data_IF_277762409945
#
_entry.id   IF_277762409945
#
_cell.length_a   1.000
_cell.length_b   1.000
_cell.length_c   1.000
_cell.angle_alpha   90.00
_cell.angle_beta   90.00
_cell.angle_gamma   90.00
#
_symmetry.space_group_name_H-M   'P 1'
#
loop_
_entity.id
_entity.type
_entity.pdbx_description
1 polymer ?
#
# COMPACT_ATOMS: atom_id res chain seq x y z
N UNK A 1 6.25 14.66 -19.60
CA UNK A 1 4.71 14.67 -20.23
C UNK A 1 3.88 13.32 -20.70
N UNK A 2 4.16 12.15 -20.69
CA UNK A 2 3.66 11.65 -21.19
C UNK A 2 3.35 10.54 -19.62
N UNK A 3 3.92 10.75 -18.82
CA UNK A 3 3.75 10.64 -17.30
C UNK A 3 2.49 10.98 -16.57
N UNK A 4 2.58 12.48 -16.70
CA UNK A 4 1.22 12.96 -17.07
C UNK A 4 0.04 12.83 -17.05
N UNK A 5 0.15 12.26 -18.79
CA UNK A 5 -1.04 12.05 -19.23
C UNK A 5 -1.37 11.03 -18.95
N UNK A 6 -0.42 9.77 -18.60
CA UNK A 6 -0.63 8.16 -18.39
C UNK A 6 -1.92 8.82 -16.91
N UNK A 7 -1.05 9.42 -16.20
CA UNK A 7 -1.68 9.88 -14.86
C UNK A 7 -2.94 9.91 -14.64
N UNK A 8 -3.33 10.78 -15.40
CA UNK A 8 -4.59 11.46 -15.83
C UNK A 8 -5.88 10.45 -16.19
N UNK A 9 -5.19 9.85 -17.82
CA UNK A 9 -5.98 8.98 -17.91
C UNK A 9 -6.06 8.13 -17.26
N UNK A 10 -5.76 7.34 -16.20
CA UNK A 10 -5.59 6.31 -15.30
C UNK A 10 -6.58 6.99 -13.96
N UNK A 11 -6.61 8.24 -13.58
CA UNK A 11 -7.85 8.72 -12.37
C UNK A 11 -9.04 8.66 -13.35
N UNK A 12 -8.70 9.11 -14.81
CA UNK A 12 -10.31 9.34 -15.43
C UNK A 12 -10.87 8.23 -15.53
N UNK A 13 -10.08 7.14 -15.74
CA UNK A 13 -10.62 5.29 -15.43
C UNK A 13 -11.65 5.00 -15.14
N UNK A 14 -12.39 5.84 -13.68
CA UNK A 14 -13.04 5.31 -12.61
C UNK A 14 -12.67 4.31 -12.04
N UNK A 15 -11.47 3.96 -11.57
CA UNK A 15 -10.34 2.91 -10.49
C UNK A 15 -10.37 4.27 -9.31
N UNK A 16 -10.90 3.16 -7.87
CA UNK A 16 -10.57 3.84 -7.27
C UNK A 16 -9.29 4.10 -6.88
N UNK A 17 -9.13 5.30 -6.09
CA UNK A 17 -7.87 5.45 -5.39
C UNK A 17 -7.46 3.83 -4.14
N UNK A 18 -8.25 3.55 -3.80
CA UNK A 18 -7.78 2.38 -2.66
C UNK A 18 -7.54 1.07 -3.81
N UNK A 19 -8.18 0.85 -5.16
CA UNK A 19 -7.58 -0.04 -5.70
C UNK A 19 -6.70 -0.01 -6.85
N UNK A 20 -6.33 1.06 -6.99
CA UNK A 20 -4.85 1.67 -7.40
C UNK A 20 -3.66 1.12 -6.54
N UNK A 21 -3.73 1.98 -5.35
CA UNK A 21 -2.86 1.89 -4.13
C UNK A 21 -2.81 0.28 -3.95
N UNK A 22 -3.58 -0.03 -3.95
CA UNK A 22 -3.82 -2.14 -3.36
C UNK A 22 -2.65 -2.68 -4.13
N UNK A 23 -3.06 -2.74 -5.11
CA UNK A 23 -2.90 -3.49 -6.70
C UNK A 23 -1.29 -2.84 -6.71
N UNK A 24 -0.75 -1.60 -7.32
CA UNK A 24 0.85 -1.15 -6.73
C UNK A 24 1.79 -1.92 -5.71
N UNK A 25 0.65 -1.62 -4.60
CA UNK A 25 1.25 -2.38 -3.32
C UNK A 25 1.72 -3.70 -3.13
N UNK A 26 0.26 -4.60 -3.82
CA UNK A 26 0.63 -5.93 -4.19
C UNK A 26 1.34 -6.43 -5.05
N UNK A 27 1.91 -5.86 -6.21
CA UNK A 27 2.59 -5.75 -7.10
C UNK A 27 4.39 -5.57 -6.48
N UNK A 28 4.42 -4.29 -5.77
CA UNK A 28 6.04 -4.01 -5.22
C UNK A 28 6.40 -4.64 -3.91
N UNK A 29 5.28 -5.36 -2.81
CA UNK A 29 5.64 -5.41 -1.79
C UNK A 29 6.09 -7.12 -1.69
N UNK A 30 5.88 -7.64 -2.99
CA UNK A 30 6.37 -8.91 -2.77
C UNK A 30 8.24 -8.88 -2.90
N UNK A 31 9.11 -7.83 -3.03
CA UNK A 31 10.37 -7.89 -2.93
C UNK A 31 10.67 -8.00 -1.67
N UNK A 32 11.67 -8.68 -1.45
CA UNK A 32 12.74 -8.79 -0.49
C UNK A 32 14.24 -8.76 -0.39
N UNK A 33 14.51 -7.78 0.51
CA UNK A 33 15.65 -7.36 0.64
C UNK A 33 16.95 -8.63 0.68
N UNK A 34 16.79 -9.59 1.44
CA UNK A 34 17.69 -10.89 1.80
C UNK A 34 17.99 -11.46 0.86
N UNK A 35 17.32 -12.04 -0.48
CA UNK A 35 17.95 -12.19 -1.61
C UNK A 35 17.55 -11.47 -3.32
N UNK A 36 17.30 -10.13 -2.60
CA UNK A 36 16.42 -9.27 -3.55
C UNK A 36 15.46 -10.03 -4.89
N UNK A 37 15.11 -11.06 -4.39
CA UNK A 37 13.52 -11.68 -5.21
C UNK A 37 12.59 -10.72 -4.69
N UNK A 38 11.34 -10.77 -5.97
CA UNK A 38 10.43 -10.54 -6.11
C UNK A 38 10.12 -8.62 -6.27
N UNK A 39 9.59 -7.86 -6.17
CA UNK A 39 8.70 -6.66 -6.67
C UNK A 39 8.56 -6.53 -7.57
N UNK A 40 7.99 -5.17 -8.22
CA UNK A 40 6.94 -4.91 -9.41
C UNK A 40 7.47 -4.79 -11.30
N UNK A 41 8.77 -5.16 -11.20
CA UNK A 41 9.17 -5.20 -12.36
C UNK A 41 9.11 -6.33 -12.95
N UNK A 42 8.58 -6.43 -13.80
CA UNK A 42 8.27 -8.35 -14.55
C UNK A 42 6.38 -7.82 -14.55
N UNK A 43 5.78 -7.21 -13.75
CA UNK A 43 4.43 -7.25 -14.29
C UNK A 43 3.63 -8.43 -13.30
N UNK A 44 4.92 -9.51 -12.78
CA UNK A 44 4.00 -10.69 -12.10
C UNK A 44 3.01 -10.99 -11.45
N UNK A 45 2.46 -10.02 -10.65
CA UNK A 45 1.13 -9.87 -10.06
C UNK A 45 -0.02 -10.29 -11.44
N UNK A 46 0.29 -10.12 -12.57
CA UNK A 46 -0.68 -10.78 -13.30
C UNK A 46 -0.48 -11.73 -14.21
N UNK A 47 0.32 -12.65 -13.75
CA UNK A 47 0.74 -13.74 -13.97
C UNK A 47 0.19 -14.71 -12.70
N UNK A 48 0.34 -16.30 -12.58
CA UNK A 48 0.15 -17.26 -11.64
C UNK A 48 1.79 -17.60 -11.31
N UNK A 49 1.88 -17.35 -9.49
CA UNK A 49 0.85 -17.76 -8.63
C UNK A 49 0.02 -16.27 -8.24
N UNK A 50 0.49 -15.18 -8.32
CA UNK A 50 0.11 -14.12 -7.93
C UNK A 50 -0.94 -13.45 -7.96
N UNK A 51 -1.61 -13.71 -9.47
CA UNK A 51 -3.04 -13.10 -9.57
C UNK A 51 -3.81 -13.84 -8.45
N UNK A 52 -3.51 -15.02 -8.05
CA UNK A 52 -4.65 -15.98 -7.65
C UNK A 52 -4.67 -16.07 -6.08
N UNK A 53 -3.24 -15.00 -5.75
CA UNK A 53 -3.26 -15.22 -4.01
C UNK A 53 -4.15 -14.41 -3.30
N UNK A 54 -4.75 -14.55 -2.30
CA UNK A 54 -5.91 -14.05 -1.47
C UNK A 54 -5.65 -12.68 -0.78
N UNK A 55 -4.45 -12.32 -0.71
CA UNK A 55 -3.99 -10.80 -0.17
C UNK A 55 -4.01 -10.12 -1.67
N UNK A 56 -4.04 -10.74 -3.26
CA UNK A 56 -4.14 -9.90 -3.62
C UNK A 56 -5.93 -9.41 -4.25
N UNK A 57 -6.71 -10.27 -3.64
CA UNK A 57 -7.86 -9.96 -4.20
C UNK A 57 -8.21 -9.83 -5.31
N UNK A 58 -8.49 -11.16 -5.67
CA UNK A 58 -8.04 -11.54 -7.10
C UNK A 58 -9.23 -11.08 -8.02
N UNK A 59 -10.07 -10.73 -7.94
CA UNK A 59 -11.56 -10.17 -8.96
C UNK A 59 -11.72 -8.83 -8.89
N UNK A 60 -10.71 -7.91 -7.48
CA UNK A 60 -10.39 -6.66 -7.61
C UNK A 60 -8.88 -6.61 -8.59
N UNK A 61 -8.21 -7.25 -8.38
CA UNK A 61 -6.50 -6.97 -9.36
C UNK A 61 -7.05 -7.29 -10.79
N UNK A 62 -7.92 -8.08 -11.15
CA UNK A 62 -8.27 -8.68 -12.70
C UNK A 62 -9.03 -7.22 -13.02
N UNK A 63 -10.06 -6.78 -12.48
CA UNK A 63 -10.75 -5.49 -12.91
C UNK A 63 -9.37 -4.09 -13.31
N UNK A 64 -8.80 -4.24 -12.15
CA UNK A 64 -7.76 -3.09 -12.03
C UNK A 64 -7.02 -3.54 -13.31
N UNK A 65 -6.03 -4.85 -13.47
CA UNK A 65 -5.54 -5.05 -14.51
C UNK A 65 -6.28 -4.73 -15.99
N UNK A 66 -7.31 -4.97 -15.97
CA UNK A 66 -7.74 -5.11 -17.63
C UNK A 66 -7.70 -3.60 -17.75
N UNK A 67 -8.32 -2.94 -17.08
CA UNK A 67 -8.38 -1.84 -17.02
C UNK A 67 -6.98 -0.81 -17.51
N UNK A 68 -5.77 -1.21 -16.83
CA UNK A 68 -4.60 -0.68 -17.17
C UNK A 68 -4.30 -1.00 -18.66
N UNK A 69 -4.49 -2.35 -19.00
CA UNK A 69 -3.84 -2.88 -20.26
C UNK A 69 -4.90 -2.36 -21.38
N UNK A 70 -5.99 -1.92 -21.11
CA UNK A 70 -6.74 -1.16 -22.00
C UNK A 70 -6.01 0.43 -22.62
N UNK A 71 -5.56 1.05 -21.14
CA UNK A 71 -5.05 2.54 -21.66
C UNK A 71 -3.50 2.05 -22.13
N UNK A 72 -2.71 1.00 -21.36
CA UNK A 72 -1.89 0.35 -22.46
C UNK A 72 -1.50 0.30 -23.67
N UNK A 73 -2.57 -0.26 -23.98
CA UNK A 73 -2.67 -0.60 -25.62
C UNK A 73 -3.06 0.68 -26.32
N UNK A 74 -4.25 1.23 -25.90
CA UNK A 74 -4.23 2.60 -26.44
C UNK A 74 -2.85 3.42 -26.30
N UNK A 75 -2.64 4.20 -25.31
CA UNK A 75 -1.29 4.77 -25.21
C UNK A 75 0.02 4.26 -26.41
N UNK A 76 0.03 2.74 -26.70
CA UNK A 76 1.26 2.01 -27.53
C UNK A 76 0.89 1.97 -28.81
N UNK A 77 -0.59 1.89 -29.09
CA UNK A 77 -1.14 2.08 -30.27
C UNK A 77 -0.73 3.46 -30.94
N UNK A 78 -0.98 4.51 -30.22
CA UNK A 78 -0.84 5.88 -30.59
C UNK A 78 0.43 6.94 -30.79
N UNK A 79 1.43 5.48 -30.20
CA UNK A 79 2.89 6.07 -30.04
C UNK A 79 3.60 5.92 -31.71
N UNK A 80 4.03 7.15 -32.23
CA UNK A 80 5.23 6.72 -33.40
C UNK A 80 6.58 6.79 -32.64
N UNK A 81 7.76 6.00 -33.71
CA UNK A 81 9.02 6.01 -33.43
C UNK A 81 9.42 4.76 -32.36
N UNK A 82 8.09 3.92 -32.37
CA UNK A 82 8.79 2.75 -31.23
C UNK A 82 8.55 3.00 -29.66
N UNK A 83 8.38 3.92 -29.23
CA UNK A 83 7.92 4.48 -27.80
C UNK A 83 6.72 3.54 -27.15
N UNK A 84 6.87 2.83 -26.51
CA UNK A 84 5.65 2.02 -26.01
C UNK A 84 5.56 2.52 -23.86
N UNK A 85 5.15 2.08 -23.01
CA UNK A 85 4.86 1.94 -21.80
C UNK A 85 4.54 0.03 -21.61
N UNK A 86 5.12 -0.48 -20.29
CA UNK A 86 4.74 -1.86 -19.39
C UNK A 86 3.78 -1.48 -18.93
N UNK A 87 2.95 -2.61 -18.87
CA UNK A 87 2.21 -2.75 -17.89
C UNK A 87 2.62 -2.90 -16.36
N UNK A 88 3.65 -2.91 -15.95
CA UNK A 88 4.56 -3.09 -14.99
C UNK A 88 4.50 -1.71 -14.43
N UNK A 89 5.01 -0.77 -15.57
CA UNK A 89 5.15 0.64 -15.42
C UNK A 89 3.85 1.72 -15.12
N UNK A 90 3.14 0.96 -15.81
CA UNK A 90 1.29 1.55 -15.41
C UNK A 90 0.50 1.04 -14.06
N UNK A 91 1.12 0.13 -13.46
CA UNK A 91 0.76 -0.32 -12.20
C UNK A 91 0.98 0.66 -10.83
N UNK A 92 2.67 0.83 -11.65
CA UNK A 92 3.09 2.02 -10.58
C UNK A 92 3.27 3.57 -10.88
N UNK A 93 2.75 3.58 -12.03
CA UNK A 93 2.34 5.05 -12.62
C UNK A 93 1.08 5.30 -11.74
N UNK A 94 0.03 3.98 -11.70
CA UNK A 94 -1.20 3.90 -11.80
C UNK A 94 -1.37 4.41 -9.73
N UNK A 95 -0.53 3.85 -9.07
CA UNK A 95 -0.45 3.74 -7.44
C UNK A 95 0.27 5.03 -6.98
N UNK A 96 0.92 6.07 -7.66
CA UNK A 96 1.82 7.35 -7.71
C UNK A 96 0.32 7.95 -7.83
N UNK A 97 -0.45 7.93 -9.07
CA UNK A 97 -1.33 8.67 -9.53
C UNK A 97 -2.64 8.63 -8.02
N UNK A 98 -3.12 7.62 -7.41
CA UNK A 98 -3.56 7.19 -6.64
C UNK A 98 -3.42 8.28 -5.47
N UNK A 99 -1.95 7.86 -5.16
CA UNK A 99 -1.46 8.65 -3.85
C UNK A 99 -1.35 10.47 -3.95
N UNK A 100 -1.18 10.92 -5.24
CA UNK A 100 -1.02 12.34 -5.28
C UNK A 100 -2.86 12.71 -5.40
N UNK A 101 -3.79 11.99 -6.20
CA UNK A 101 -5.31 12.14 -5.64
C UNK A 101 -5.44 12.01 -4.38
N UNK A 102 -5.23 11.00 -3.67
CA UNK A 102 -5.36 11.14 -2.74
C UNK A 102 -4.82 12.41 -1.41
N UNK A 103 -3.67 12.89 -1.76
CA UNK A 103 -3.25 13.97 -0.73
C UNK A 103 -3.86 15.64 -1.18
N UNK A 104 -4.21 15.39 -2.52
CA UNK A 104 -5.23 16.34 -3.16
C UNK A 104 -6.14 16.78 -2.46
N UNK A 105 -6.78 15.50 -2.21
CA UNK A 105 -8.12 15.15 -1.59
C UNK A 105 -8.07 15.90 0.11
N UNK A 106 -6.83 15.44 0.45
CA UNK A 106 -6.48 16.29 1.76
C UNK A 106 -6.00 17.47 2.07
N UNK A 107 -5.76 18.08 0.44
CA UNK A 107 -5.44 19.87 0.45
C UNK A 107 -4.04 20.20 0.13
N UNK A 108 -3.18 18.56 -0.01
CA UNK A 108 -1.57 18.67 -0.08
C UNK A 108 -1.54 18.78 -1.66
N UNK A 109 -0.81 19.63 -2.27
CA UNK A 109 -0.06 19.65 -3.54
C UNK A 109 0.88 18.41 -4.40
N UNK A 110 1.17 17.32 -4.34
CA UNK A 110 2.21 16.86 -3.92
C UNK A 110 2.75 15.78 -5.84
N UNK A 111 3.77 15.56 -5.85
CA UNK A 111 4.39 15.28 -6.99
C UNK A 111 5.11 14.04 -6.34
N UNK A 112 4.39 12.24 -6.74
CA UNK A 112 4.87 11.23 -6.73
C UNK A 112 6.08 10.97 -7.53
N UNK A 113 7.07 10.44 -7.55
CA UNK A 113 8.32 10.38 -8.12
C UNK A 113 7.93 8.78 -8.94
N UNK A 114 8.06 9.22 -10.87
CA UNK A 114 8.02 7.75 -10.83
C UNK A 114 9.40 7.60 -12.30
N UNK A 115 10.06 6.67 -12.02
CA UNK A 115 10.70 6.46 -12.59
C UNK A 115 10.56 5.04 -14.11
N UNK A 116 10.11 5.31 -15.05
CA UNK A 116 9.81 4.16 -15.83
C UNK A 116 11.02 3.32 -16.62
N UNK A 117 11.18 2.08 -16.92
CA UNK A 117 12.14 1.61 -17.48
C UNK A 117 11.72 0.00 -16.48
N UNK A 118 10.33 -0.03 -16.37
CA UNK A 118 10.12 -1.49 -15.94
C UNK A 118 9.75 -2.56 -16.76
N UNK A 119 9.72 -3.58 -17.48
CA UNK A 119 9.63 -4.70 -18.56
C UNK A 119 8.14 -5.69 -17.63
N UNK A 120 7.65 -5.94 -18.73
CA UNK A 120 6.92 -6.96 -18.57
C UNK A 120 6.93 -8.62 -18.67
N UNK A 121 7.38 -9.23 -17.79
CA UNK A 121 7.92 -10.42 -18.05
C UNK A 121 6.43 -11.94 -18.65
N UNK A 122 7.08 -12.90 -19.46
CA UNK A 122 6.08 -13.58 -19.29
C UNK A 122 5.78 -15.11 -18.73
N UNK A 123 4.69 -15.92 -18.35
CA UNK A 123 4.74 -16.89 -17.77
C UNK A 123 5.95 -18.09 -18.06
N UNK A 124 6.32 -17.94 -19.16
CA UNK A 124 7.75 -19.34 -19.67
C UNK A 124 8.81 -18.60 -18.66
N UNK A 125 8.79 -17.39 -18.60
CA UNK A 125 9.85 -16.61 -17.82
C UNK A 125 9.93 -16.60 -16.57
N UNK A 126 8.49 -17.51 -15.48
CA UNK A 126 8.35 -17.43 -14.40
C UNK A 126 8.26 -18.54 -14.11
N UNK A 127 9.43 -19.23 -13.15
CA UNK A 127 9.09 -20.28 -11.97
C UNK A 127 8.01 -20.23 -10.84
N UNK A 128 6.78 -20.96 -11.72
CA UNK A 128 5.33 -20.85 -10.58
C UNK A 128 5.70 -20.82 -9.15
N UNK A 129 6.95 -22.40 -9.03
CA UNK A 129 6.73 -23.04 -7.51
C UNK A 129 8.40 -22.27 -6.82
N UNK A 130 8.70 -22.09 -7.07
CA UNK A 130 9.78 -20.48 -6.65
C UNK A 130 8.72 -19.29 -6.45
N UNK A 131 8.06 -18.30 -7.67
CA UNK A 131 7.40 -17.41 -6.98
C UNK A 131 6.27 -17.64 -6.00
N UNK A 132 5.73 -18.88 -5.74
CA UNK A 132 4.94 -19.44 -5.07
C UNK A 132 5.84 -19.12 -2.63
N UNK A 133 6.67 -19.11 -3.32
CA UNK A 133 7.53 -19.04 -1.67
C UNK A 133 7.62 -17.54 -1.31
N UNK A 134 7.19 -16.19 -2.72
CA UNK A 134 6.61 -14.60 -2.34
C UNK A 134 5.37 -14.59 -1.72
N UNK A 135 4.05 -15.57 -1.45
CA UNK A 135 3.12 -15.18 -1.21
C UNK A 135 3.31 -14.85 0.21
N UNK A 136 3.04 -13.57 0.53
CA UNK A 136 2.77 -12.80 1.82
C UNK A 136 1.53 -13.65 2.93
N UNK A 137 2.24 -14.61 3.88
CA UNK A 137 1.05 -14.97 4.50
C UNK A 137 0.31 -14.00 5.12
N UNK A 138 1.63 -12.92 6.03
CA UNK A 138 1.05 -12.12 6.98
C UNK A 138 1.08 -10.76 5.94
N UNK A 139 0.50 -9.29 5.76
CA UNK A 139 0.75 -8.42 5.02
C UNK A 139 0.36 -7.01 6.43
N UNK A 140 0.88 -6.53 7.39
CA UNK A 140 0.18 -6.05 8.51
C UNK A 140 0.02 -4.22 7.26
N UNK A 141 0.55 -4.47 6.47
CA UNK A 141 0.44 -2.80 5.59
C UNK A 141 -1.02 -3.10 5.13
N UNK A 142 -1.32 -4.16 4.50
CA UNK A 142 -2.56 -4.47 4.37
C UNK A 142 -3.66 -5.01 4.91
N UNK A 143 -3.61 -5.01 6.57
CA UNK A 143 -3.99 -5.25 7.77
C UNK A 143 -4.79 -7.20 7.63
N UNK A 144 -3.77 -7.82 6.96
CA UNK A 144 -4.38 -9.38 6.66
C UNK A 144 -2.82 -10.16 6.99
N UNK A 145 -3.86 -11.34 7.36
CA UNK A 145 -3.22 -12.92 7.93
C UNK A 145 -3.91 -13.90 7.27
N UNK A 146 -3.67 -14.49 6.78
CA UNK A 146 -3.85 -15.66 5.82
C UNK A 146 -4.62 -16.61 6.81
N UNK A 147 -3.99 -17.00 8.03
CA UNK A 147 -4.33 -17.91 9.03
C UNK A 147 -3.57 -17.65 10.41
N UNK A 148 -4.30 -18.20 11.76
CA UNK A 148 -3.60 -17.85 13.43
C UNK A 148 -2.09 -18.41 12.78
N UNK A 149 -1.34 -17.59 13.39
CA UNK A 149 -0.12 -18.69 13.36
C UNK A 149 0.71 -18.40 15.12
N UNK A 150 1.46 -18.34 15.67
CA UNK A 150 2.11 -18.89 17.11
C UNK A 150 2.78 -17.66 17.12
N UNK A 151 2.91 -16.81 16.18
CA UNK A 151 4.16 -15.62 16.14
C UNK A 151 3.13 -14.57 16.16
N UNK A 152 3.16 -13.39 16.94
CA UNK A 152 2.13 -12.25 17.39
C UNK A 152 2.11 -11.61 15.41
N UNK A 153 0.90 -10.71 15.29
CA UNK A 153 0.93 -10.24 13.94
C UNK A 153 2.01 -9.34 13.68
N UNK A 154 2.22 -8.11 15.29
CA UNK A 154 3.04 -6.90 15.34
C UNK A 154 4.46 -7.81 14.76
N UNK A 155 4.98 -9.00 15.17
CA UNK A 155 5.98 -9.37 15.19
C UNK A 155 6.40 -9.66 13.33
N UNK A 156 5.53 -10.21 12.84
CA UNK A 156 5.03 -10.56 11.13
C UNK A 156 5.39 -8.80 10.75
N UNK A 157 4.69 -8.02 11.17
CA UNK A 157 5.06 -6.87 10.67
C UNK A 157 6.07 -6.47 10.39
N UNK A 158 6.80 -6.44 11.93
CA UNK A 158 7.95 -6.28 11.83
C UNK A 158 9.14 -7.25 11.06
N UNK A 159 8.88 -7.83 10.70
CA UNK A 159 9.73 -9.28 9.24
C UNK A 159 9.65 -8.78 8.38
N UNK A 160 8.36 -8.37 8.06
CA UNK A 160 7.57 -7.85 6.78
C UNK A 160 8.73 -6.66 6.19
N UNK A 161 8.48 -5.52 7.12
CA UNK A 161 8.95 -4.38 6.90
C UNK A 161 10.15 -4.49 7.17
N UNK A 162 11.73 -5.51 7.65
CA UNK A 162 12.63 -5.48 7.48
C UNK A 162 12.96 -6.34 5.62
N UNK A 163 12.45 -7.11 5.30
CA UNK A 163 12.21 -7.89 4.08
C UNK A 163 12.15 -6.52 3.30
N UNK A 164 11.31 -5.54 3.10
CA UNK A 164 11.21 -4.47 2.62
C UNK A 164 12.07 -3.67 3.16
N UNK A 165 13.41 -3.69 3.46
CA UNK A 165 14.24 -2.71 3.90
C UNK A 165 14.06 -1.50 4.55
N UNK A 166 12.54 -1.39 5.23
CA UNK A 166 11.93 -0.17 5.85
C UNK A 166 12.49 -0.04 7.31
N UNK A 167 13.06 1.20 7.45
CA UNK A 167 13.04 1.86 8.86
C UNK A 167 11.79 1.60 9.62
N UNK A 168 12.01 2.12 11.15
CA UNK A 168 10.36 2.24 11.94
C UNK A 168 10.18 3.38 11.53
N UNK A 169 10.93 4.71 11.33
CA UNK A 169 9.63 5.54 11.05
C UNK A 169 8.69 5.57 9.94
N UNK A 170 9.40 5.04 8.45
CA UNK A 170 9.16 4.16 7.19
C UNK A 170 8.08 3.50 7.40
N UNK A 171 7.79 2.51 8.26
CA UNK A 171 6.99 1.65 8.42
C UNK A 171 5.79 2.17 8.94
N UNK A 172 6.11 3.08 9.89
CA UNK A 172 5.18 3.48 11.16
C UNK A 172 4.10 4.87 10.01
N UNK A 173 5.34 5.25 9.12
CA UNK A 173 4.51 6.27 8.09
C UNK A 173 3.51 5.38 7.01
N UNK A 174 4.18 4.40 6.54
CA UNK A 174 3.18 3.52 5.31
C UNK A 174 2.14 2.90 6.35
N UNK A 175 1.89 2.52 7.32
CA UNK A 175 0.58 1.73 7.78
C UNK A 175 -0.23 2.98 7.95
N UNK A 176 -0.02 3.78 8.71
CA UNK A 176 -0.83 4.77 8.91
C UNK A 176 -1.59 5.39 7.53
N UNK A 177 -0.78 5.88 6.52
CA UNK A 177 -1.27 6.11 5.20
C UNK A 177 -2.25 5.00 4.11
N UNK A 178 -1.61 3.46 4.46
CA UNK A 178 -2.24 3.20 4.02
C UNK A 178 -3.87 2.59 4.33
N UNK A 179 -3.61 2.87 6.04
CA UNK A 179 -5.22 2.70 6.44
C UNK A 179 -6.29 3.46 5.96
N UNK A 180 -5.78 5.14 5.79
CA UNK A 180 -6.74 6.18 5.31
C UNK A 180 -6.67 5.72 3.91
N UNK A 181 -5.80 5.62 3.14
CA UNK A 181 -6.17 5.02 1.71
C UNK A 181 -6.67 4.12 1.56
N UNK A 182 -7.71 3.21 2.77
CA UNK A 182 -8.02 2.38 2.23
C UNK A 182 -7.67 1.02 1.69
N UNK A 183 -6.70 0.72 1.82
CA UNK A 183 -5.58 0.11 1.39
C UNK A 183 -5.87 -1.66 1.98
N UNK A 184 -6.78 -2.26 2.46
CA UNK A 184 -7.22 -3.46 3.33
C UNK A 184 -7.33 -4.05 2.34
N UNK A 185 -7.11 -5.40 2.97
CA UNK A 185 -7.60 -6.83 2.20
C UNK A 185 -8.89 -7.21 2.43
N UNK A 186 -9.94 -6.99 1.34
CA UNK A 186 -10.98 -7.43 1.18
C UNK A 186 -12.04 -5.90 1.69
N UNK A 187 -10.96 -4.64 1.74
CA UNK A 187 -11.93 -3.53 1.79
C UNK A 187 -12.56 -3.79 3.40
N UNK A 188 -11.78 -4.29 4.57
CA UNK A 188 -11.93 -4.44 6.21
C UNK A 188 -11.21 -3.41 6.38
N UNK A 189 -12.86 -2.33 7.71
CA UNK A 189 -12.57 -1.51 7.87
C UNK A 189 -11.93 -1.33 9.09
N UNK A 190 -11.09 -2.14 9.75
CA UNK A 190 -10.36 -2.31 10.72
C UNK A 190 -8.97 -1.91 10.64
N UNK A 191 -8.97 -0.92 11.48
CA UNK A 191 -7.81 -0.04 11.59
C UNK A 191 -7.80 1.29 10.99
N UNK A 192 -8.75 1.50 9.99
CA UNK A 192 -9.47 2.49 9.26
C UNK A 192 -10.03 3.36 9.84
N UNK A 193 -8.83 4.49 10.90
CA UNK A 193 -9.18 5.52 11.92
C UNK A 193 -9.30 6.41 10.99
N UNK A 194 -10.54 6.40 10.35
CA UNK A 194 -10.58 7.87 9.34
C UNK A 194 -12.22 8.06 9.42
N UNK A 195 -12.61 9.36 9.15
CA UNK A 195 -13.88 9.11 8.43
C UNK A 195 -13.65 9.96 6.67
N UNK A 196 -12.70 10.09 6.50
CA UNK A 196 -12.29 10.40 5.16
C UNK A 196 -11.57 9.77 4.21
N UNK A 197 -12.12 8.22 4.27
CA UNK A 197 -11.13 6.69 3.23
C UNK A 197 -10.93 7.60 1.93
N UNK A 198 -9.48 6.98 1.15
CA UNK A 198 -9.02 7.32 0.48
C UNK A 198 -8.49 8.83 0.56
N UNK A 199 -8.19 9.76 1.65
CA UNK A 199 -8.03 10.83 1.91
C UNK A 199 -6.66 10.82 2.36
N UNK A 200 -5.37 11.47 1.76
CA UNK A 200 -3.64 11.00 2.51
C UNK A 200 -3.62 12.15 3.90
N UNK A 201 -4.03 11.73 4.84
CA UNK A 201 -4.45 12.46 5.89
C UNK A 201 -3.58 11.56 7.02
N UNK A 202 -3.18 12.55 8.23
CA UNK A 202 -2.71 11.44 9.54
C UNK A 202 -3.25 11.31 10.47
N UNK A 203 -4.80 11.25 9.90
CA UNK A 203 -5.84 10.41 10.89
C UNK A 203 -5.83 9.26 11.78
N UNK A 204 -4.90 8.80 11.15
CA UNK A 204 -4.92 7.49 11.82
C UNK A 204 -3.80 7.47 12.85
N UNK A 205 -3.06 8.35 13.29
CA UNK A 205 -2.29 8.61 14.66
C UNK A 205 -2.92 9.37 15.30
N UNK A 206 -3.83 10.76 15.14
CA UNK A 206 -4.70 11.02 15.82
C UNK A 206 -5.48 10.56 16.46
N UNK A 207 -6.41 9.73 15.80
CA UNK A 207 -7.34 8.77 16.17
C UNK A 207 -6.86 7.80 17.25
N UNK A 208 -5.99 7.00 17.07
CA UNK A 208 -4.96 5.79 17.58
C UNK A 208 -5.06 6.75 19.02
N UNK A 209 -3.99 7.80 18.97
CA UNK A 209 -3.85 8.56 20.24
C UNK A 209 -4.47 9.25 21.09
N UNK A 210 -6.07 9.36 20.72
CA UNK A 210 -7.09 9.73 21.06
C UNK A 210 -7.26 9.22 22.43
N UNK A 211 -7.27 9.80 23.65
CA UNK A 211 -7.33 9.51 24.93
C UNK A 211 -9.01 9.50 25.35
N UNK A 212 -9.51 9.93 24.77
CA UNK A 212 -11.16 9.51 24.52
C UNK A 212 -11.36 8.23 23.98
N UNK A 213 -10.72 7.70 23.42
CA UNK A 213 -10.91 6.27 23.00
C UNK A 213 -10.48 5.27 23.84
N UNK A 214 -10.85 4.21 24.26
CA UNK A 214 -10.46 2.85 25.23
C UNK A 214 -10.97 1.76 24.05
N UNK A 215 -10.03 0.88 24.09
CA UNK A 215 -9.27 -0.01 23.94
C UNK A 215 -9.67 -1.74 24.59
N UNK A 216 -10.61 -2.25 23.88
CA UNK A 216 -10.56 -3.71 24.60
C UNK A 216 -10.49 -5.03 23.84
N UNK A 217 -9.78 -5.48 24.18
CA UNK A 217 -9.95 -6.81 23.35
C UNK A 217 -11.55 -7.51 22.87
N UNK A 218 -11.69 -7.91 21.33
CA UNK A 218 -12.87 -8.82 21.29
C UNK A 218 -12.27 -9.90 20.50
N UNK A 219 -12.83 -10.47 20.39
CA UNK A 219 -12.82 -12.14 19.73
C UNK A 219 -11.35 -12.25 18.90
N UNK A 220 -11.60 -11.53 17.52
CA UNK A 220 -10.45 -11.89 16.86
C UNK A 220 -9.54 -10.22 16.28
N UNK A 221 -9.97 -9.31 17.25
CA UNK A 221 -9.65 -7.63 17.00
C UNK A 221 -9.65 -6.99 18.62
N UNK A 222 -9.72 -5.34 18.64
CA UNK A 222 -9.73 -4.85 19.21
C UNK A 222 -10.93 -3.59 19.20
N UNK A 223 -12.10 -3.73 19.76
CA UNK A 223 -12.74 -2.57 19.68
C UNK A 223 -12.17 -1.02 20.25
N UNK A 224 -12.58 0.13 20.04
CA UNK A 224 -12.48 1.27 20.75
C UNK A 224 -13.57 2.20 20.73
N UNK A 225 -13.43 2.20 21.67
CA UNK A 225 -15.29 2.93 22.80
C UNK A 225 -14.74 3.95 22.80
N UNK A 226 -15.73 4.80 23.11
CA UNK A 226 -15.94 6.14 23.20
C UNK A 226 -15.76 5.69 24.99
N UNK A 227 -14.91 6.75 25.52
CA UNK A 227 -14.76 6.47 27.16
C UNK A 227 -15.42 7.17 27.52
N UNK A 228 -16.49 8.17 27.03
CA UNK A 228 -18.07 8.36 28.26
C UNK A 228 -19.17 8.32 27.90
N UNK A 229 -19.82 7.25 26.88
CA UNK A 229 -20.64 7.20 26.02
C UNK A 229 -20.91 5.37 26.03
N UNK A 230 -19.65 4.79 26.16
CA UNK A 230 -19.20 3.90 25.74
C UNK A 230 -19.85 3.03 24.17
N UNK A 231 -19.98 4.50 23.12
CA UNK A 231 -20.53 3.98 21.64
C UNK A 231 -18.94 3.21 21.18
N UNK A 232 -19.32 2.17 20.74
CA UNK A 232 -18.45 2.02 19.04
C UNK A 232 -18.00 2.95 18.69
N UNK A 233 -16.19 3.00 18.45
CA UNK A 233 -15.87 4.02 17.55
C UNK A 233 -15.66 3.74 16.57
N UNK A 234 -14.56 2.32 16.60
CA UNK A 234 -13.86 2.00 15.52
C UNK A 234 -13.18 0.10 16.01
N UNK A 235 -12.92 -0.46 15.23
CA UNK A 235 -12.01 -1.88 15.16
C UNK A 235 -10.65 -1.70 14.85
N UNK A 236 -10.17 -2.76 15.56
CA UNK A 236 -7.96 -2.44 15.02
C UNK A 236 -7.40 -3.98 15.48
N UNK A 237 -6.44 -4.16 15.15
CA UNK A 237 -5.91 -5.69 15.14
C UNK A 237 -4.81 -5.19 15.70
N UNK A 238 -3.81 -6.10 16.32
CA UNK A 238 -2.38 -6.26 17.03
C UNK A 238 -1.55 -5.23 15.91
N UNK A 239 -1.57 -4.94 14.89
CA UNK A 239 -0.95 -4.57 13.85
C UNK A 239 -0.94 -2.96 14.25
N UNK A 240 -2.42 -2.53 14.25
CA UNK A 240 -2.70 -0.84 14.28
C UNK A 240 -2.91 -0.57 15.54
N UNK A 241 -2.63 -1.32 16.89
CA UNK A 241 -2.66 -1.26 18.31
C UNK A 241 -1.54 -0.82 19.09
N UNK A 242 0.02 -1.48 17.79
CA UNK A 242 0.99 -1.91 18.63
C UNK A 242 1.75 -0.18 18.36
N UNK A 243 1.27 0.58 17.08
CA UNK A 243 2.08 2.01 17.34
C UNK A 243 1.26 3.00 18.54
N UNK A 244 0.33 2.12 19.16
CA UNK A 244 -0.25 3.00 20.56
C UNK A 244 0.56 2.43 21.71
N UNK A 245 0.93 1.34 21.84
CA UNK A 245 1.31 0.31 22.86
C UNK A 245 2.82 0.18 22.70
N UNK A 246 3.82 -0.06 22.02
CA UNK A 246 5.13 0.15 21.79
C UNK A 246 5.81 1.48 22.15
N UNK A 247 6.76 1.35 22.90
CA UNK A 247 7.14 2.85 23.63
C UNK A 247 7.79 3.97 22.45
N UNK A 248 8.72 2.77 21.83
CA UNK A 248 9.35 3.31 20.85
C UNK A 248 8.36 3.99 19.51
N UNK A 249 7.21 3.05 18.88
CA UNK A 249 6.79 3.04 17.84
C UNK A 249 5.67 4.34 18.42
N UNK A 250 5.11 3.99 19.30
CA UNK A 250 4.18 5.47 19.93
C UNK A 250 4.90 6.58 20.15
N UNK A 251 6.24 6.54 20.30
CA UNK A 251 6.85 8.17 20.17
C UNK A 251 6.92 8.39 18.75
N UNK A 252 6.71 7.67 17.35
CA UNK A 252 6.95 7.93 16.11
C UNK A 252 5.66 8.32 15.84
N UNK A 253 4.22 7.54 16.14
CA UNK A 253 2.74 7.67 16.12
C UNK A 253 3.20 9.28 16.38
N UNK A 254 3.17 9.31 17.67
CA UNK A 254 3.14 10.90 17.98
C UNK A 254 3.65 11.90 17.54
N UNK A 255 5.01 11.98 16.57
CA UNK A 255 5.32 13.08 15.61
C UNK A 255 4.25 13.10 14.89
N UNK A 256 3.94 11.79 14.43
CA UNK A 256 2.72 12.35 13.32
C UNK A 256 1.64 12.57 13.35
N UNK A 257 0.66 12.82 14.97
CA UNK A 257 -0.40 13.25 15.07
C UNK A 257 -0.13 14.46 15.70
N UNK A 258 0.57 15.19 15.96
CA UNK A 258 0.90 16.55 15.80
C UNK A 258 -0.16 16.96 14.89
N UNK A 259 -0.65 18.38 15.40
CA UNK A 259 -1.44 19.15 14.34
C UNK A 259 -0.68 19.94 13.40
N UNK A 260 0.68 20.40 13.50
CA UNK A 260 1.50 20.80 11.96
C UNK A 260 2.13 19.20 11.83
N UNK A 261 2.00 18.49 11.83
CA UNK A 261 2.57 17.47 11.32
C UNK A 261 1.65 16.71 10.07
N UNK A 262 0.75 17.40 9.22
CA UNK A 262 0.19 16.58 7.75
C UNK A 262 0.92 16.68 7.07
N UNK A 263 1.67 18.10 6.54
CA UNK A 263 2.37 18.42 5.82
C UNK A 263 3.83 17.17 5.73
N UNK A 264 4.27 17.07 6.77
CA UNK A 264 5.56 15.64 7.29
C UNK A 264 5.03 14.48 6.50
N UNK A 265 4.08 14.37 7.26
CA UNK A 265 3.21 12.76 6.89
C UNK A 265 3.03 12.87 5.40
N UNK A 266 2.79 13.55 4.94
CA UNK A 266 2.30 13.22 3.27
C UNK A 266 3.87 12.97 2.49
N UNK A 267 4.77 14.03 3.06
CA UNK A 267 6.16 13.98 2.44
C UNK A 267 6.99 12.61 3.12
N UNK A 268 6.80 12.24 3.92
CA UNK A 268 7.54 11.08 4.66
C UNK A 268 6.66 9.99 3.80
N UNK A 269 5.70 9.70 3.64
CA UNK A 269 4.33 8.95 3.44
C UNK A 269 5.00 8.74 1.46
N UNK A 270 5.21 9.43 1.06
CA UNK A 270 5.30 9.66 -0.73
C UNK A 270 6.83 9.19 -0.54
N UNK A 271 7.94 9.39 0.44
CA UNK A 271 9.07 8.69 0.21
C UNK A 271 9.42 7.53 0.52
N UNK A 272 8.72 6.92 1.59
CA UNK A 272 8.33 5.83 1.83
C UNK A 272 7.79 4.93 0.74
N UNK A 273 6.78 5.19 0.24
CA UNK A 273 5.97 4.73 -0.99
C UNK A 273 6.64 4.58 -1.98
N UNK A 274 7.26 6.08 -2.51
CA UNK A 274 8.40 5.78 -4.10
C UNK A 274 9.80 4.94 -3.42
N UNK A 275 10.49 4.81 -1.99
CA UNK A 275 11.35 3.37 -2.02
C UNK A 275 10.83 2.01 -2.28
N UNK A 276 9.51 1.70 -1.65
CA UNK A 276 9.17 1.11 -1.67
C UNK A 276 8.71 0.00 -3.39
N UNK A 277 8.38 1.07 -4.19
CA UNK A 277 7.92 0.83 -5.94
C UNK A 277 9.18 0.56 -6.32
N UNK A 278 10.32 1.10 -5.86
CA UNK A 278 11.55 0.87 -6.74
C UNK A 278 12.47 0.02 -6.06
N UNK A 279 12.15 -0.63 -4.96
CA UNK A 279 13.33 -1.71 -4.67
C UNK A 279 13.75 -2.75 -5.56
N UNK A 280 13.05 -2.99 -6.38
CA UNK A 280 13.73 -4.12 -7.41
C UNK A 280 14.74 -3.19 -8.63
N UNK A 281 14.62 -1.96 -8.40
CA UNK A 281 15.34 -1.20 -9.76
C UNK A 281 16.48 -0.77 -10.06
N UNK A 282 17.49 -1.87 -9.81
CA UNK A 282 18.63 -2.72 -9.97
C UNK A 282 19.72 -1.99 -11.09
N UNK A 283 18.23 -2.03 -12.22
CA UNK A 283 18.76 -1.38 -13.57
C UNK A 283 19.09 0.02 -13.42
N UNK A 284 19.58 0.85 -12.55
CA UNK A 284 19.77 2.05 -12.27
C UNK A 284 21.02 2.27 -11.54
N UNK A 285 21.43 1.28 -10.50
CA UNK A 285 22.73 0.91 -9.81
C UNK A 285 23.81 0.79 -10.34
#
# INVERSE_FOLDING_TARGET
QDIAALKARILASGLSISALVSVAWGSASTFRGSDKRGGANGARIRLAPQKDWEVNHPAQLATVLATLGGIQDGFNASQTGGKKVSLADLIVIGGAAAVEQAAKKAGQDVAVPVTPGRMDASLEQTDVAAIGVLEPVADGFRNYLKTEFSVSAEEMLIDRAQLLTLTAPEMTVLVGGMRVLDANVGQSKTGVLTTRPGSLTNDFFVNLLDMATVWTPAADAFEGRERATGALKWTATRVDLVFGSNSQLRALAEVYAQGDAHKKFVTDFVAAWNKVMNADRFDRG
#
